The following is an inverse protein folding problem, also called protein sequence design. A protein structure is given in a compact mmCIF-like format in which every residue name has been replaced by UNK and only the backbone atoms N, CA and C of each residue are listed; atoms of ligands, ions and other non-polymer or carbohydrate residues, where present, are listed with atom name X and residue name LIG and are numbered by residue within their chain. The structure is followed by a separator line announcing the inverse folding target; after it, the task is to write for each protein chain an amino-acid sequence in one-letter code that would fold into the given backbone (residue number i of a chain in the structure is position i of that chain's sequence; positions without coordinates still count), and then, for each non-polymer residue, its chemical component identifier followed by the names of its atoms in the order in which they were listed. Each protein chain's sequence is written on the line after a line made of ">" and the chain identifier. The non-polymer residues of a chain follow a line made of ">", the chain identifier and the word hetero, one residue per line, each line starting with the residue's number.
data_IF_648612952030
#
_entry.id   IF_648612952030
#
_cell.length_a   1.000
_cell.length_b   1.000
_cell.length_c   1.000
_cell.angle_alpha   90.00
_cell.angle_beta   90.00
_cell.angle_gamma   90.00
#
_symmetry.space_group_name_H-M   'P 1'
#
loop_
_entity.id
_entity.type
_entity.pdbx_description
1 polymer ?
#
# COMPACT_ATOMS: atom_id res chain seq x y z
N UNK A 1 -38.22 -14.86 26.88
CA UNK A 1 -36.43 -14.42 27.64
C UNK A 1 -35.62 -15.48 27.56
N UNK A 2 -34.77 -15.18 26.54
CA UNK A 2 -33.29 -15.95 25.83
C UNK A 2 -32.38 -15.90 26.44
N UNK A 3 -32.11 -17.20 27.63
CA UNK A 3 -31.12 -16.75 27.69
C UNK A 3 -29.52 -16.85 27.39
N UNK A 4 -28.50 -15.81 27.89
CA UNK A 4 -27.80 -15.94 27.19
C UNK A 4 -26.62 -16.84 27.81
N UNK A 5 -25.48 -17.77 26.58
CA UNK A 5 -24.89 -19.43 26.52
C UNK A 5 -23.55 -18.33 27.30
N UNK A 6 -23.48 -19.06 28.31
CA UNK A 6 -22.12 -18.51 28.41
C UNK A 6 -20.65 -18.88 27.73
N UNK A 7 -19.98 -17.73 27.63
CA UNK A 7 -18.18 -17.62 26.58
C UNK A 7 -17.64 -19.09 26.90
N UNK A 8 -17.35 -19.83 26.04
CA UNK A 8 -16.38 -20.95 26.36
C UNK A 8 -15.13 -20.71 26.44
N UNK A 9 -14.41 -20.85 27.86
CA UNK A 9 -12.98 -20.82 27.80
C UNK A 9 -12.13 -20.86 26.83
N UNK A 10 -10.98 -20.08 26.30
CA UNK A 10 -9.97 -20.12 25.75
C UNK A 10 -9.09 -21.96 26.17
N UNK A 11 -8.99 -23.07 25.30
CA UNK A 11 -8.13 -23.51 25.58
C UNK A 11 -7.07 -23.37 26.10
N UNK A 12 -6.43 -24.32 26.90
CA UNK A 12 -5.39 -23.76 27.69
C UNK A 12 -3.97 -24.31 26.58
N UNK A 13 -3.35 -22.86 26.69
CA UNK A 13 -2.13 -22.26 25.61
C UNK A 13 -1.48 -24.08 25.34
N UNK A 14 -1.45 -24.72 24.24
CA UNK A 14 -0.80 -25.36 23.72
C UNK A 14 1.26 -25.64 24.27
N UNK A 15 1.54 -26.07 24.32
CA UNK A 15 3.00 -26.01 25.20
C UNK A 15 4.00 -25.97 23.30
N UNK A 16 3.93 -24.44 23.38
CA UNK A 16 4.70 -24.14 21.76
C UNK A 16 5.96 -24.77 21.60
N UNK A 17 6.24 -25.61 20.79
CA UNK A 17 7.43 -26.72 19.83
C UNK A 17 7.93 -25.30 20.29
N UNK A 18 9.67 -25.67 20.70
CA UNK A 18 11.06 -24.88 20.93
C UNK A 18 11.07 -24.73 19.30
N UNK A 19 11.13 -23.29 18.97
CA UNK A 19 11.21 -22.52 18.02
C UNK A 19 12.95 -23.30 17.03
N UNK A 20 13.59 -23.72 16.67
CA UNK A 20 14.46 -24.22 16.26
C UNK A 20 14.86 -23.18 15.01
N UNK A 21 15.43 -21.94 15.72
CA UNK A 21 15.99 -21.13 14.78
C UNK A 21 17.29 -21.36 13.85
N UNK A 22 16.89 -21.82 12.74
CA UNK A 22 17.96 -22.01 11.73
C UNK A 22 18.57 -20.48 11.60
N UNK A 23 19.78 -20.48 11.91
CA UNK A 23 20.83 -19.70 11.87
C UNK A 23 21.15 -19.80 10.85
N UNK A 24 20.90 -19.29 9.93
CA UNK A 24 22.10 -19.08 8.44
C UNK A 24 23.41 -19.25 8.68
N UNK A 25 24.44 -20.25 8.75
CA UNK A 25 25.40 -20.23 8.72
C UNK A 25 26.29 -19.51 7.20
N UNK A 26 26.34 -18.80 7.50
CA UNK A 26 27.01 -17.65 6.71
C UNK A 26 28.55 -18.26 6.58
N UNK A 27 29.11 -18.89 5.27
CA UNK A 27 30.62 -19.53 5.08
C UNK A 27 31.35 -17.96 5.43
N UNK A 28 32.36 -18.38 5.98
CA UNK A 28 33.40 -17.14 6.43
C UNK A 28 33.82 -16.77 5.10
N UNK A 29 34.04 -15.78 4.87
CA UNK A 29 35.01 -15.08 3.40
C UNK A 29 34.07 -14.66 1.82
N UNK A 30 32.66 -15.79 2.47
CA UNK A 30 31.89 -14.93 1.57
C UNK A 30 31.44 -13.27 1.34
N UNK A 31 31.32 -13.04 2.48
CA UNK A 31 31.16 -11.14 2.36
C UNK A 31 31.43 -10.67 1.86
N UNK A 32 31.54 -10.06 0.87
CA UNK A 32 32.19 -8.95 -0.06
C UNK A 32 31.70 -7.89 0.65
N UNK A 33 32.67 -7.18 0.98
CA UNK A 33 32.37 -5.81 1.10
C UNK A 33 32.29 -4.87 -0.08
N UNK A 34 31.20 -4.05 -0.31
CA UNK A 34 30.98 -2.98 -1.33
C UNK A 34 32.07 -2.09 -1.46
N UNK A 35 32.73 -1.96 -3.12
CA UNK A 35 33.51 -1.31 -3.33
C UNK A 35 32.89 -0.23 -3.08
N UNK A 36 34.53 1.03 -1.82
CA UNK A 36 34.34 2.45 -1.79
C UNK A 36 33.77 3.16 -3.23
N UNK A 37 32.71 3.67 -2.81
CA UNK A 37 32.02 4.55 -4.42
C UNK A 37 33.18 6.03 -4.29
N UNK A 38 34.04 6.34 -5.45
CA UNK A 38 34.59 7.98 -4.96
C UNK A 38 33.61 8.81 -5.21
N UNK A 39 32.75 9.15 -5.59
CA UNK A 39 31.11 10.00 -5.61
C UNK A 39 30.84 10.84 -4.93
N UNK A 40 30.74 11.54 -4.82
CA UNK A 40 30.15 12.26 -4.23
C UNK A 40 28.83 12.10 -3.57
N UNK A 41 28.65 11.51 -2.65
CA UNK A 41 27.60 10.97 -1.80
C UNK A 41 26.40 12.31 -1.03
N UNK A 42 25.90 12.66 -2.42
CA UNK A 42 24.45 13.64 -1.27
C UNK A 42 23.40 13.24 -0.91
N UNK A 43 23.23 13.51 0.67
CA UNK A 43 21.93 13.23 1.02
C UNK A 43 20.54 13.83 0.70
N UNK A 44 19.99 12.49 -0.39
CA UNK A 44 18.50 13.12 -0.60
C UNK A 44 17.37 13.13 0.37
N UNK A 45 16.70 14.03 0.79
CA UNK A 45 16.21 14.53 1.91
C UNK A 45 14.74 13.40 1.52
N UNK A 46 14.21 13.09 2.93
CA UNK A 46 13.20 11.80 2.41
C UNK A 46 11.68 12.70 2.02
N UNK A 47 10.73 11.97 1.44
CA UNK A 47 9.24 12.78 1.08
C UNK A 47 8.69 13.06 2.11
N UNK A 48 7.96 14.04 2.90
CA UNK A 48 7.47 14.75 3.73
C UNK A 48 5.97 13.98 3.43
N UNK A 49 6.01 12.19 3.22
CA UNK A 49 5.02 12.08 2.76
C UNK A 49 3.29 12.26 3.98
N UNK A 50 2.54 12.38 3.51
CA UNK A 50 1.19 12.53 4.61
C UNK A 50 0.49 11.63 4.14
N UNK A 51 0.05 11.11 5.77
CA UNK A 51 -0.69 9.70 6.18
C UNK A 51 -1.91 10.60 6.48
N UNK A 52 -2.92 10.18 5.88
CA UNK A 52 -4.40 10.65 6.42
C UNK A 52 -5.71 9.49 6.08
N UNK A 53 -5.81 8.70 7.49
CA UNK A 53 -7.37 7.31 7.15
C UNK A 53 -8.18 8.18 6.24
N UNK A 54 -8.79 8.94 6.45
CA UNK A 54 -9.93 9.44 6.20
C UNK A 54 -10.20 9.25 4.50
N UNK A 55 -8.81 9.77 3.94
CA UNK A 55 -8.78 10.46 2.64
C UNK A 55 -8.35 8.55 2.31
N UNK A 56 -7.95 7.76 2.60
CA UNK A 56 -7.96 6.16 2.35
C UNK A 56 -9.35 5.28 2.27
N UNK A 57 -9.87 5.89 3.28
CA UNK A 57 -11.33 5.43 3.09
C UNK A 57 -12.46 5.82 2.17
N UNK A 58 -12.29 6.98 1.77
CA UNK A 58 -12.63 7.55 0.94
C UNK A 58 -12.29 7.26 -0.73
N UNK A 59 -11.01 7.19 -0.78
CA UNK A 59 -10.65 6.33 -1.84
C UNK A 59 -11.19 4.54 -1.98
N UNK A 60 -11.01 3.98 -0.67
CA UNK A 60 -11.20 2.77 -0.75
C UNK A 60 -13.17 2.29 -1.11
N UNK A 61 -13.81 3.79 -0.79
CA UNK A 61 -15.38 3.65 -0.74
C UNK A 61 -15.19 3.53 -2.18
N UNK A 62 -14.83 4.52 -3.16
CA UNK A 62 -14.81 4.46 -5.26
C UNK A 62 -14.77 3.03 -5.50
N UNK A 63 -15.64 3.20 -6.56
CA UNK A 63 -15.37 1.76 -7.96
C UNK A 63 -13.87 1.54 -8.01
N UNK A 64 -13.84 0.58 -8.64
CA UNK A 64 -12.22 0.46 -8.50
C UNK A 64 -11.78 1.20 -9.98
N UNK A 65 -11.04 1.72 -10.30
CA UNK A 65 -10.59 2.65 -11.42
C UNK A 65 -10.10 2.03 -13.00
N UNK A 66 -9.66 0.55 -12.39
CA UNK A 66 -9.52 0.24 -13.90
C UNK A 66 -10.61 -1.05 -14.48
N UNK A 67 -11.54 -1.26 -13.49
CA UNK A 67 -12.74 -2.42 -14.00
C UNK A 67 -14.23 -1.59 -13.68
N UNK A 68 -14.00 -1.15 -12.53
CA UNK A 68 -15.43 -0.27 -12.02
C UNK A 68 -16.11 -1.18 -11.29
N UNK A 69 -15.86 -1.76 -10.95
CA UNK A 69 -16.78 -2.82 -9.38
C UNK A 69 -17.15 -1.96 -8.61
N UNK A 70 -17.86 -2.13 -7.74
CA UNK A 70 -17.79 -1.28 -6.72
C UNK A 70 -18.06 -1.74 -5.51
N UNK A 71 -17.48 -1.60 -4.48
CA UNK A 71 -18.04 -2.30 -3.02
C UNK A 71 -16.66 -2.85 -2.82
N UNK A 72 -16.02 -3.30 -3.47
CA UNK A 72 -14.55 -4.53 -3.03
C UNK A 72 -12.92 -3.68 -3.79
N UNK A 73 -13.24 -2.24 -3.43
CA UNK A 73 -12.00 -1.10 -3.74
C UNK A 73 -11.17 -1.39 -2.48
N UNK A 74 -9.71 -1.32 -2.74
CA UNK A 74 -8.62 -0.82 -1.58
C UNK A 74 -8.00 0.62 -1.98
N UNK A 75 -7.63 1.04 -1.29
CA UNK A 75 -6.62 2.73 -1.24
C UNK A 75 -5.54 1.54 -2.04
N UNK A 76 -4.94 1.97 -2.83
CA UNK A 76 -3.79 1.51 -3.83
C UNK A 76 -2.66 2.82 -3.79
N UNK A 77 -1.57 2.23 -3.73
CA UNK A 77 -0.27 3.39 -3.69
C UNK A 77 0.22 3.50 -5.33
N UNK A 78 0.70 3.91 -5.67
CA UNK A 78 1.69 4.31 -7.05
C UNK A 78 3.22 3.47 -6.37
N UNK A 79 4.13 2.79 -6.97
CA UNK A 79 4.79 2.35 -6.91
C UNK A 79 6.14 2.65 -6.22
N UNK A 80 6.49 1.74 -5.15
CA UNK A 80 7.55 2.84 -4.36
C UNK A 80 8.89 3.33 -5.34
N UNK A 81 9.63 4.32 -5.09
CA UNK A 81 10.69 4.94 -4.98
C UNK A 81 11.53 4.65 -4.68
N UNK A 82 11.40 3.85 -3.63
CA UNK A 82 12.20 3.06 -2.47
C UNK A 82 12.08 1.67 -1.48
N UNK A 83 13.03 1.21 -0.76
CA UNK A 83 12.10 0.16 0.12
C UNK A 83 12.30 1.11 1.50
N UNK A 84 11.13 0.88 2.27
CA UNK A 84 10.61 0.91 3.40
C UNK A 84 9.98 2.95 3.43
N UNK A 85 9.98 3.29 2.05
CA UNK A 85 9.54 4.71 2.60
C UNK A 85 7.94 4.64 2.23
N UNK A 86 7.37 5.72 3.15
CA UNK A 86 5.58 6.31 3.11
C UNK A 86 5.61 6.83 1.60
N UNK A 87 4.13 6.28 1.01
CA UNK A 87 3.75 7.35 0.32
C UNK A 87 2.59 8.05 0.85
N UNK A 88 2.87 9.20 -0.01
CA UNK A 88 1.54 10.39 0.40
C UNK A 88 0.44 9.69 0.26
N UNK A 89 -0.61 9.36 0.82
CA UNK A 89 -2.26 9.03 0.51
C UNK A 89 -3.13 9.89 -0.17
N UNK A 90 -2.51 10.84 -0.55
CA UNK A 90 -3.25 11.88 -1.75
C UNK A 90 -3.09 11.31 -2.96
N UNK A 91 -1.74 10.47 -3.11
CA UNK A 91 -1.47 10.07 -4.38
C UNK A 91 -2.67 8.62 -4.43
N UNK A 92 -3.34 8.39 -3.73
CA UNK A 92 -4.02 6.33 -3.52
C UNK A 92 -4.83 6.64 -4.70
N UNK A 93 -5.44 5.16 -5.34
CA UNK A 93 -6.33 5.35 -6.23
C UNK A 93 -7.05 3.93 -5.56
N UNK A 94 -8.66 4.26 -5.95
CA UNK A 94 -8.89 2.71 -6.02
C UNK A 94 -8.80 1.50 -6.89
N UNK A 95 -8.44 0.20 -6.27
CA UNK A 95 -8.71 -0.92 -6.82
C UNK A 95 -9.30 -1.98 -6.17
N UNK A 96 -9.98 -2.84 -7.23
CA UNK A 96 -10.78 -4.22 -6.23
C UNK A 96 -9.71 -4.85 -5.73
N UNK A 97 -10.22 -5.49 -4.73
CA UNK A 97 -9.23 -6.37 -4.34
C UNK A 97 -9.84 -8.13 -4.23
N UNK A 98 -9.06 -9.42 -4.44
CA UNK A 98 -9.08 -10.63 -4.24
C UNK A 98 -10.65 -10.60 -4.22
N UNK A 99 -11.51 -11.54 -4.52
CA UNK A 99 -12.73 -12.35 -3.70
C UNK A 99 -12.97 -13.62 -4.31
N UNK A 100 -13.59 -14.31 -3.88
CA UNK A 100 -14.03 -15.97 -4.68
C UNK A 100 -13.40 -16.00 -5.63
N UNK A 101 -12.63 -16.88 -5.77
CA UNK A 101 -12.33 -17.18 -7.68
C UNK A 101 -11.62 -16.01 -8.22
N UNK A 102 -11.60 -14.90 -8.15
CA UNK A 102 -10.89 -13.29 -8.60
C UNK A 102 -9.81 -12.56 -7.97
N UNK A 103 -9.17 -12.80 -8.82
CA UNK A 103 -7.81 -12.07 -7.65
C UNK A 103 -7.71 -10.89 -7.58
N UNK A 104 -8.69 -10.00 -8.28
CA UNK A 104 -8.63 -8.62 -8.12
C UNK A 104 -7.54 -7.81 -8.98
N UNK A 105 -8.17 -6.25 -8.92
CA UNK A 105 -6.74 -5.26 -9.69
C UNK A 105 -5.75 -5.09 -8.80
N UNK A 106 -5.84 -4.85 -7.94
CA UNK A 106 -4.76 -4.55 -6.73
C UNK A 106 -3.62 -5.12 -6.48
N UNK A 107 -3.72 -6.35 -6.60
CA UNK A 107 -2.77 -7.48 -6.64
C UNK A 107 -1.94 -7.31 -8.20
N UNK A 108 -2.26 -7.62 -8.82
CA UNK A 108 -1.66 -7.65 -10.31
C UNK A 108 -0.81 -6.33 -10.46
N UNK A 109 -1.51 -4.77 -10.11
CA UNK A 109 -1.11 -4.07 -10.28
C UNK A 109 0.07 -3.87 -9.39
N UNK A 110 0.48 -4.28 -8.16
CA UNK A 110 1.32 -4.28 -7.05
C UNK A 110 2.61 -5.08 -7.73
N UNK A 111 2.64 -5.93 -8.45
CA UNK A 111 3.10 -6.87 -9.01
C UNK A 111 3.41 -6.84 -10.06
N UNK A 112 2.69 -5.84 -11.18
CA UNK A 112 3.46 -5.53 -12.45
C UNK A 112 2.81 -6.39 -13.39
N UNK A 113 2.01 -7.04 -13.16
CA UNK A 113 1.31 -8.06 -13.79
C UNK A 113 0.72 -7.80 -14.97
N UNK A 114 0.24 -6.68 -14.62
CA UNK A 114 -0.90 -5.27 -15.54
C UNK A 114 0.01 -4.50 -16.87
N UNK A 115 1.00 -4.28 -16.26
CA UNK A 115 2.32 -3.09 -17.10
C UNK A 115 3.21 -2.81 -17.01
N UNK A 116 4.34 -2.69 -17.25
CA UNK A 116 5.81 -2.37 -16.60
C UNK A 116 5.74 -1.76 -15.59
N UNK A 117 6.86 -1.75 -14.89
CA UNK A 117 7.16 -0.73 -13.88
C UNK A 117 6.55 0.93 -14.32
N UNK A 118 7.66 1.22 -15.29
CA UNK A 118 7.50 2.40 -15.50
C UNK A 118 5.67 3.04 -16.05
N UNK A 119 5.48 2.13 -16.70
CA UNK A 119 3.87 2.27 -17.06
C UNK A 119 3.00 2.18 -15.60
N UNK A 120 3.21 1.62 -15.09
CA UNK A 120 2.26 1.80 -13.89
C UNK A 120 2.36 2.82 -12.78
N UNK A 121 3.99 3.38 -12.67
CA UNK A 121 3.90 4.77 -12.16
C UNK A 121 3.36 5.95 -13.19
N UNK A 122 3.21 5.92 -14.32
CA UNK A 122 2.83 6.95 -15.02
C UNK A 122 1.04 6.81 -14.59
N UNK A 123 0.65 5.63 -14.84
CA UNK A 123 -0.78 5.48 -15.07
C UNK A 123 -1.13 5.99 -13.85
N UNK A 124 -0.56 5.14 -12.27
CA UNK A 124 -0.65 5.59 -11.39
C UNK A 124 -0.97 6.98 -11.37
N UNK A 125 -0.12 8.14 -11.52
CA UNK A 125 -0.37 9.37 -11.19
C UNK A 125 -1.68 10.18 -11.65
N UNK A 126 -2.10 9.71 -13.07
CA UNK A 126 -3.05 9.84 -13.69
C UNK A 126 -4.15 9.14 -13.03
N UNK A 127 -4.48 7.89 -12.39
CA UNK A 127 -5.54 7.94 -11.72
C UNK A 127 -5.42 8.22 -10.30
N UNK A 128 -4.23 8.28 -9.26
CA UNK A 128 -4.63 9.71 -8.36
C UNK A 128 -4.77 11.23 -8.53
N UNK A 129 -4.79 11.46 -10.09
CA UNK A 129 -4.77 12.82 -10.21
C UNK A 129 -7.01 12.71 -10.15
N UNK A 130 -7.84 12.02 -11.27
CA UNK A 130 -8.39 11.40 -11.50
C UNK A 130 -9.42 11.22 -10.07
N UNK A 131 -8.91 10.52 -9.24
CA UNK A 131 -9.32 9.90 -8.21
C UNK A 131 -9.78 11.88 -7.18
N UNK A 132 -8.49 12.56 -6.83
CA UNK A 132 -8.51 13.92 -6.65
C UNK A 132 -9.55 14.57 -7.06
N UNK A 133 -9.62 15.08 -8.53
CA UNK A 133 -10.56 15.41 -8.89
C UNK A 133 -12.34 14.92 -8.67
N UNK A 134 -12.59 13.75 -8.46
CA UNK A 134 -14.02 13.28 -8.17
C UNK A 134 -14.05 13.77 -6.82
N UNK A 135 -13.04 13.53 -5.62
CA UNK A 135 -13.45 13.84 -4.78
C UNK A 135 -13.44 15.33 -4.20
N UNK A 136 -12.64 16.15 -4.26
CA UNK A 136 -12.75 17.64 -4.87
C UNK A 136 -14.38 17.70 -5.39
N UNK A 137 -14.72 17.34 -6.58
CA UNK A 137 -15.64 17.66 -6.91
C UNK A 137 -16.91 17.28 -6.52
N UNK A 138 -16.86 16.02 -6.02
CA UNK A 138 -17.89 16.27 -4.82
C UNK A 138 -17.59 16.76 -3.02
N UNK A 139 -16.91 17.50 -2.80
CA UNK A 139 -16.42 18.07 -1.81
C UNK A 139 -16.29 16.77 -0.68
N UNK A 140 -15.56 16.22 -0.86
CA UNK A 140 -15.65 14.80 0.05
C UNK A 140 -14.06 15.21 0.69
N UNK A 141 -13.06 16.26 0.11
CA UNK A 141 -12.19 16.31 0.20
C UNK A 141 -12.00 16.42 2.30
N UNK A 142 -10.78 15.85 3.17
CA UNK A 142 -10.81 15.45 3.94
C UNK A 142 -10.42 17.25 4.72
N UNK A 143 -11.22 17.49 5.92
CA UNK A 143 -10.77 19.16 6.61
C UNK A 143 -9.48 19.62 6.86
N UNK A 144 -8.85 18.44 7.09
CA UNK A 144 -7.40 18.46 7.78
C UNK A 144 -5.83 18.17 7.16
N UNK A 145 -6.50 17.76 5.65
CA UNK A 145 -5.61 17.85 4.63
C UNK A 145 -5.02 18.45 3.70
N UNK A 146 -4.28 19.02 3.39
CA UNK A 146 -3.84 20.27 2.66
C UNK A 146 -3.79 19.77 0.88
N UNK A 147 -4.68 20.49 0.18
CA UNK A 147 -4.75 20.46 -0.95
C UNK A 147 -3.71 20.13 -2.06
N UNK A 148 -3.85 18.72 -2.96
CA UNK A 148 -2.49 18.74 -3.63
C UNK A 148 -2.47 19.26 -4.64
N UNK A 149 -1.32 19.96 -4.83
CA UNK A 149 -1.03 20.60 -6.13
C UNK A 149 -0.41 20.53 -7.06
N UNK A 150 -1.23 20.23 -8.39
CA UNK A 150 -1.15 19.55 -9.28
C UNK A 150 -0.16 19.90 -10.17
N UNK A 151 0.38 21.56 -9.83
CA UNK A 151 1.20 21.88 -10.50
C UNK A 151 2.73 21.46 -10.50
N UNK A 152 2.98 20.48 -9.84
CA UNK A 152 4.51 20.30 -9.35
C UNK A 152 4.75 18.95 -10.89
#
# INVERSE_FOLDING_TARGET
>A
MMRRTAIRSKPRQREKAERVYKTPTVAIGRFRLPAPVNDEVRAIPKENALECEAYLRLVASLPCIRCSIVGYSQAAHPPPTGKGIKRDDRLCFPLCTVRVGIKGCHGPFDNYELMSHADAVRQALVWAAQVRAVIVGFRLWPKNLPMWDEVN
#
